data_IF_224746484392
#
_entry.id   IF_224746484392
#
_cell.length_a   1.000
_cell.length_b   1.000
_cell.length_c   1.000
_cell.angle_alpha   90.00
_cell.angle_beta   90.00
_cell.angle_gamma   90.00
#
_symmetry.space_group_name_H-M   'P 1'
#
loop_
_entity.id
_entity.type
_entity.pdbx_description
1 polymer ?
#
# COMPACT_ATOMS: atom_id res chain seq x y z
N UNK A 1 -36.67 -26.80 11.53
CA UNK A 1 -36.72 -26.88 10.22
C UNK A 1 -35.51 -27.81 9.73
N UNK A 2 -35.22 -28.02 8.59
CA UNK A 2 -34.29 -29.19 7.95
C UNK A 2 -32.49 -27.91 7.57
N UNK A 3 -32.29 -27.99 7.99
CA UNK A 3 -30.71 -27.63 7.28
C UNK A 3 -30.13 -27.32 5.17
N UNK A 4 -31.26 -28.15 4.70
CA UNK A 4 -32.01 -28.00 3.30
C UNK A 4 -32.96 -26.58 3.19
N UNK A 5 -33.54 -26.81 3.94
CA UNK A 5 -34.47 -25.23 3.79
C UNK A 5 -33.66 -24.25 4.22
N UNK A 6 -33.01 -23.83 5.51
CA UNK A 6 -31.88 -22.86 5.26
C UNK A 6 -31.28 -22.33 4.65
N UNK A 7 -30.72 -23.53 3.70
CA UNK A 7 -29.87 -23.49 2.49
C UNK A 7 -30.50 -22.92 1.60
N UNK A 8 -32.34 -23.04 1.00
CA UNK A 8 -32.93 -22.81 -0.02
C UNK A 8 -33.13 -21.13 0.52
N UNK A 9 -33.89 -20.95 1.53
CA UNK A 9 -34.35 -19.17 2.04
C UNK A 9 -32.89 -18.70 2.23
N UNK A 10 -31.95 -19.01 2.20
CA UNK A 10 -30.28 -18.07 1.98
C UNK A 10 -30.32 -17.69 0.46
N UNK A 11 -30.29 -18.96 -0.88
CA UNK A 11 -30.22 -18.87 -1.64
C UNK A 11 -31.57 -17.60 -2.33
N UNK A 12 -32.85 -17.57 -1.95
CA UNK A 12 -33.72 -16.67 -2.58
C UNK A 12 -33.06 -15.40 -2.31
N UNK A 13 -32.02 -15.11 -1.47
CA UNK A 13 -31.81 -13.60 -1.03
C UNK A 13 -31.55 -12.59 -1.80
N UNK A 14 -30.99 -12.98 -3.42
CA UNK A 14 -30.40 -11.85 -4.63
C UNK A 14 -31.80 -12.40 -5.58
N UNK A 15 -31.86 -11.39 -6.44
CA UNK A 15 -32.24 -11.19 -7.42
C UNK A 15 -31.51 -11.55 -8.69
N UNK A 16 -30.13 -11.46 -8.72
CA UNK A 16 -29.55 -11.98 -9.86
C UNK A 16 -28.18 -11.79 -9.05
N UNK A 17 -26.72 -12.30 -9.52
CA UNK A 17 -25.87 -12.38 -9.31
C UNK A 17 -24.80 -11.53 -9.86
N UNK A 18 -23.83 -11.36 -9.98
CA UNK A 18 -22.90 -10.09 -10.90
C UNK A 18 -21.55 -10.65 -10.71
N UNK A 19 -20.79 -11.30 -11.49
CA UNK A 19 -19.32 -11.40 -11.52
C UNK A 19 -18.74 -10.36 -12.78
N UNK A 20 -17.65 -9.49 -11.85
CA UNK A 20 -17.02 -8.41 -12.62
C UNK A 20 -15.57 -8.70 -12.69
N UNK A 21 -14.96 -8.72 -13.76
CA UNK A 21 -13.54 -8.85 -14.42
C UNK A 21 -13.38 -7.45 -14.75
N UNK A 22 -12.07 -6.72 -13.88
CA UNK A 22 -12.07 -5.40 -13.22
C UNK A 22 -10.84 -5.47 -14.69
N UNK A 23 -10.64 -3.81 -15.33
CA UNK A 23 -9.67 -3.49 -16.18
C UNK A 23 -10.00 -1.78 -16.23
N UNK A 24 -8.48 -1.43 -16.14
CA UNK A 24 -8.64 0.31 -16.43
C UNK A 24 -9.50 1.59 -16.94
N UNK A 25 -10.11 0.48 -18.64
CA UNK A 25 -10.93 1.39 -18.87
C UNK A 25 -12.28 0.77 -19.14
N UNK A 26 -12.77 -0.37 -19.16
CA UNK A 26 -13.91 -0.94 -19.16
C UNK A 26 -13.52 -1.84 -18.52
N UNK A 27 -14.72 -2.87 -18.00
CA UNK A 27 -15.00 -3.59 -17.13
C UNK A 27 -15.83 -4.76 -17.62
N UNK A 28 -15.22 -6.29 -17.97
CA UNK A 28 -16.15 -6.87 -18.42
C UNK A 28 -17.06 -7.50 -17.08
N UNK A 29 -18.40 -8.01 -17.21
CA UNK A 29 -19.64 -8.52 -16.46
C UNK A 29 -20.22 -9.57 -16.74
N UNK A 30 -20.62 -10.62 -16.25
CA UNK A 30 -21.59 -11.65 -16.52
C UNK A 30 -22.54 -11.42 -15.39
N UNK A 31 -23.85 -11.60 -15.82
CA UNK A 31 -24.83 -11.56 -14.93
C UNK A 31 -25.56 -13.18 -14.65
N UNK A 32 -26.05 -13.39 -14.22
CA UNK A 32 -27.19 -14.53 -13.55
C UNK A 32 -28.72 -14.22 -12.99
N UNK A 33 -29.62 -14.39 -13.68
CA UNK A 33 -30.96 -14.17 -12.88
C UNK A 33 -31.24 -15.54 -12.27
N UNK A 34 -31.38 -15.15 -11.01
CA UNK A 34 -31.66 -16.25 -10.05
C UNK A 34 -32.58 -17.03 -9.95
N UNK A 35 -33.77 -16.06 -10.66
CA UNK A 35 -34.89 -17.08 -10.93
C UNK A 35 -35.13 -18.04 -11.83
N UNK A 36 -34.26 -17.62 -12.66
CA UNK A 36 -34.41 -18.39 -14.36
C UNK A 36 -33.30 -18.98 -14.76
N UNK A 37 -31.89 -18.88 -13.72
CA UNK A 37 -30.44 -18.95 -14.35
C UNK A 37 -29.72 -18.55 -15.20
N UNK A 38 -30.87 -17.74 -16.17
CA UNK A 38 -30.49 -16.92 -17.41
C UNK A 38 -28.70 -16.10 -17.00
N UNK A 39 -27.64 -16.36 -18.41
CA UNK A 39 -27.11 -15.51 -18.15
C UNK A 39 -27.08 -14.65 -18.83
N UNK A 40 -26.43 -13.34 -18.70
CA UNK A 40 -25.82 -12.12 -19.60
C UNK A 40 -24.63 -11.82 -19.61
N UNK A 41 -24.18 -11.33 -20.58
CA UNK A 41 -23.04 -10.78 -20.61
C UNK A 41 -22.72 -9.45 -21.43
N UNK A 42 -22.14 -8.60 -20.67
CA UNK A 42 -21.82 -7.10 -21.28
C UNK A 42 -20.39 -6.47 -20.44
N UNK A 43 -20.18 -5.51 -20.78
CA UNK A 43 -19.40 -4.34 -20.22
C UNK A 43 -20.07 -2.85 -19.80
N UNK A 44 -19.00 -2.59 -19.23
CA UNK A 44 -19.32 -0.79 -19.00
C UNK A 44 -17.81 -0.37 -18.41
N UNK A 45 -17.40 0.91 -18.96
CA UNK A 45 -16.83 1.88 -19.39
C UNK A 45 -16.60 1.88 -17.53
N UNK A 46 -15.34 2.42 -17.29
CA UNK A 46 -14.28 2.72 -15.95
C UNK A 46 -14.98 4.06 -15.36
N UNK A 47 -15.88 4.95 -16.65
CA UNK A 47 -16.32 6.52 -15.81
C UNK A 47 -17.01 6.26 -14.48
N UNK A 48 -17.28 7.40 -14.10
CA UNK A 48 -18.38 6.78 -12.83
C UNK A 48 -19.84 7.63 -13.65
N UNK A 49 -19.72 7.85 -14.53
CA UNK A 49 -21.20 8.17 -15.06
C UNK A 49 -21.41 7.08 -15.79
N UNK A 50 -20.99 6.10 -16.51
CA UNK A 50 -21.24 4.83 -17.49
C UNK A 50 -21.63 3.59 -15.99
N UNK A 51 -20.21 3.83 -14.98
CA UNK A 51 -20.67 3.04 -14.39
C UNK A 51 -22.50 3.51 -13.34
N UNK A 52 -22.77 4.11 -13.22
CA UNK A 52 -23.68 4.95 -12.56
C UNK A 52 -25.04 4.49 -13.39
N UNK A 53 -25.14 4.64 -14.72
CA UNK A 53 -26.06 4.26 -15.89
C UNK A 53 -26.28 2.93 -15.98
N UNK A 54 -25.25 2.14 -15.64
CA UNK A 54 -25.29 0.55 -15.82
C UNK A 54 -25.78 0.04 -14.51
N UNK A 55 -25.71 0.82 -13.16
CA UNK A 55 -26.66 0.33 -12.16
C UNK A 55 -27.81 0.34 -11.78
N UNK A 56 -27.90 2.07 -12.55
CA UNK A 56 -29.25 2.53 -12.38
C UNK A 56 -30.35 1.28 -12.97
N UNK A 57 -29.82 1.30 -14.30
CA UNK A 57 -30.24 -0.07 -15.22
C UNK A 57 -30.82 -1.06 -14.82
N UNK A 58 -29.53 -2.03 -13.21
CA UNK A 58 -29.90 -3.12 -12.77
C UNK A 58 -30.94 -3.08 -11.95
N UNK A 59 -30.82 -1.20 -11.68
CA UNK A 59 -31.73 -1.13 -10.31
C UNK A 59 -33.35 -0.90 -10.50
N UNK A 60 -33.61 -0.65 -12.22
CA UNK A 60 -34.87 -0.42 -13.07
C UNK A 60 -34.92 -2.11 -12.99
N UNK A 61 -34.22 -2.96 -13.29
CA UNK A 61 -34.73 -3.97 -13.66
C UNK A 61 -34.83 -4.80 -12.49
N UNK A 62 -34.90 -5.02 -11.63
CA UNK A 62 -34.94 -5.29 -9.99
C UNK A 62 -35.05 -4.70 -9.18
N UNK A 63 -36.11 -3.73 -9.08
CA UNK A 63 -37.04 -2.91 -8.19
C UNK A 63 -36.82 -3.21 -6.87
N UNK A 64 -36.26 -2.66 -5.65
CA UNK A 64 -36.35 -3.02 -4.60
C UNK A 64 -35.72 -4.23 -4.17
N UNK A 65 -34.83 -4.52 -5.16
CA UNK A 65 -34.16 -6.27 -4.91
C UNK A 65 -32.75 -6.12 -4.57
N UNK A 66 -32.25 -6.64 -3.98
CA UNK A 66 -30.39 -7.35 -3.78
C UNK A 66 -30.52 -7.81 -4.90
N UNK A 67 -29.01 -7.50 -5.16
CA UNK A 67 -28.03 -8.32 -5.91
C UNK A 67 -26.61 -8.28 -5.64
N UNK A 68 -26.31 -9.71 -5.64
CA UNK A 68 -24.91 -10.23 -5.25
C UNK A 68 -23.77 -9.84 -6.31
N UNK A 69 -22.62 -8.89 -6.42
CA UNK A 69 -21.80 -8.48 -6.77
C UNK A 69 -20.54 -9.04 -6.30
N UNK A 70 -19.73 -10.17 -7.63
CA UNK A 70 -18.08 -10.17 -7.08
C UNK A 70 -17.45 -9.91 -8.17
N UNK A 71 -16.38 -9.32 -7.17
CA UNK A 71 -15.16 -8.26 -8.03
C UNK A 71 -14.11 -9.13 -7.45
N UNK A 72 -12.70 -9.21 -8.17
CA UNK A 72 -11.33 -9.62 -8.14
C UNK A 72 -10.62 -8.65 -7.42
N UNK A 73 -11.39 -7.63 -6.88
CA UNK A 73 -10.42 -6.90 -6.00
C UNK A 73 -11.49 -6.01 -4.79
N UNK A 74 -10.92 -6.58 -3.06
CA UNK A 74 -11.39 -5.71 -1.87
C UNK A 74 -11.76 -4.59 -2.01
N UNK A 75 -10.85 -3.36 -3.08
CA UNK A 75 -10.49 -1.63 -3.22
C UNK A 75 -10.33 -1.49 -4.03
N UNK A 76 -10.46 -0.16 -4.21
CA UNK A 76 -10.10 0.22 -5.96
C UNK A 76 -11.54 1.33 -6.39
N UNK A 77 -11.02 1.88 -7.45
CA UNK A 77 -12.42 3.41 -7.72
C UNK A 77 -13.55 2.43 -8.12
N UNK A 78 -13.79 1.51 -8.54
CA UNK A 78 -14.83 0.61 -9.14
C UNK A 78 -16.06 0.16 -7.62
N UNK A 79 -14.59 -0.44 -6.48
CA UNK A 79 -15.36 -0.66 -5.60
C UNK A 79 -15.71 0.67 -4.73
N UNK A 80 -15.12 1.36 -4.78
CA UNK A 80 -15.66 2.90 -4.11
C UNK A 80 -17.22 3.35 -4.62
N UNK A 81 -17.29 2.97 -6.33
CA UNK A 81 -18.31 3.70 -7.09
C UNK A 81 -19.72 2.57 -6.58
N UNK A 82 -19.19 1.08 -6.86
CA UNK A 82 -19.98 0.41 -6.13
C UNK A 82 -20.47 0.53 -4.65
N UNK A 83 -19.92 0.32 -3.62
CA UNK A 83 -19.96 0.50 -2.32
C UNK A 83 -21.31 1.76 -2.26
N UNK A 84 -21.42 2.65 -2.98
CA UNK A 84 -22.86 3.97 -2.52
C UNK A 84 -24.11 3.11 -2.62
N UNK A 85 -24.07 2.02 -3.33
CA UNK A 85 -25.26 1.57 -3.71
C UNK A 85 -25.99 0.19 -2.31
N UNK A 86 -26.77 0.48 -1.99
CA UNK A 86 -27.25 -0.31 -0.76
C UNK A 86 -28.06 -1.39 -1.03
N UNK A 87 -28.33 -2.12 -2.12
CA UNK A 87 -28.69 -2.67 -2.98
C UNK A 87 -27.57 -3.64 -3.33
N UNK A 88 -26.27 -3.24 -3.62
CA UNK A 88 -25.69 -4.12 -4.04
C UNK A 88 -24.95 -4.67 -3.36
N UNK A 89 -24.74 -6.45 -2.86
CA UNK A 89 -23.87 -6.68 -1.46
C UNK A 89 -22.72 -7.60 -2.06
N UNK A 90 -21.79 -6.30 -1.79
CA UNK A 90 -20.30 -6.48 -2.54
C UNK A 90 -19.57 -8.12 -2.48
N UNK A 91 -19.00 -9.02 -2.66
CA UNK A 91 -18.27 -10.43 -2.21
C UNK A 91 -16.57 -9.73 -3.16
N UNK A 92 -15.69 -9.55 -2.52
CA UNK A 92 -14.63 -9.47 -3.32
C UNK A 92 -14.28 -10.92 -3.11
N UNK A 93 -13.34 -11.20 -4.61
CA UNK A 93 -12.58 -12.67 -4.56
C UNK A 93 -10.95 -12.40 -4.61
N UNK A 94 -10.38 -13.08 -4.01
CA UNK A 94 -8.97 -12.79 -3.96
C UNK A 94 -8.12 -13.32 -5.22
N UNK A 95 -7.63 -12.17 -5.90
CA UNK A 95 -6.78 -12.38 -7.04
C UNK A 95 -6.43 -14.01 -7.57
N UNK A 96 -5.62 -14.33 -6.60
CA UNK A 96 -4.87 -15.67 -6.56
C UNK A 96 -5.64 -16.90 -6.89
N UNK A 97 -6.86 -16.31 -6.29
CA UNK A 97 -8.31 -17.50 -6.06
C UNK A 97 -8.68 -17.73 -7.56
N UNK A 98 -8.99 -16.36 -8.19
CA UNK A 98 -9.53 -17.19 -9.41
C UNK A 98 -8.43 -17.53 -10.64
N UNK A 99 -7.22 -17.14 -10.43
CA UNK A 99 -6.02 -17.33 -10.84
C UNK A 99 -5.97 -18.91 -10.97
N UNK A 100 -5.96 -19.53 -10.08
CA UNK A 100 -6.31 -20.97 -9.70
C UNK A 100 -7.16 -21.55 -10.65
N UNK A 101 -8.57 -20.85 -10.43
CA UNK A 101 -9.30 -21.38 -10.91
C UNK A 101 -9.09 -21.63 -12.68
N UNK A 102 -8.53 -20.13 -12.59
CA UNK A 102 -8.62 -20.47 -14.45
C UNK A 102 -7.61 -21.43 -14.67
N UNK A 103 -6.70 -21.80 -14.12
CA UNK A 103 -5.63 -22.52 -14.43
C UNK A 103 -5.84 -24.09 -14.60
N UNK A 104 -6.69 -24.40 -13.33
CA UNK A 104 -7.74 -26.12 -13.04
C UNK A 104 -8.69 -25.97 -14.44
N UNK A 105 -9.71 -24.97 -14.56
CA UNK A 105 -10.78 -24.79 -15.54
C UNK A 105 -10.30 -24.68 -17.11
N UNK A 106 -9.57 -24.11 -17.00
CA UNK A 106 -8.67 -23.68 -19.10
C UNK A 106 -6.88 -23.55 -18.91
N UNK A 107 -7.22 -25.28 -19.24
CA UNK A 107 -5.83 -25.47 -19.32
C UNK A 107 -4.66 -24.87 -20.36
N UNK A 108 -5.27 -24.29 -21.50
CA UNK A 108 -5.02 -23.21 -22.87
C UNK A 108 -4.10 -22.26 -21.69
N UNK A 109 -4.77 -21.84 -20.62
CA UNK A 109 -3.88 -20.47 -20.23
C UNK A 109 -4.02 -19.41 -21.14
N UNK A 110 -4.94 -19.12 -22.50
CA UNK A 110 -5.42 -18.01 -23.05
C UNK A 110 -6.65 -16.89 -22.46
N UNK A 111 -5.88 -16.42 -22.01
CA UNK A 111 -6.89 -15.01 -21.50
C UNK A 111 -7.92 -15.21 -22.44
N UNK A 112 -9.58 -14.80 -21.79
CA UNK A 112 -10.50 -14.35 -22.68
C UNK A 112 -11.21 -13.55 -21.49
N UNK A 113 -11.13 -12.51 -22.08
CA UNK A 113 -12.00 -11.55 -20.51
C UNK A 113 -13.59 -12.01 -20.96
N UNK A 114 -14.66 -12.35 -21.30
CA UNK A 114 -16.09 -12.72 -21.20
C UNK A 114 -15.75 -14.28 -19.85
N UNK A 115 -15.10 -14.49 -20.28
CA UNK A 115 -14.69 -16.24 -19.40
C UNK A 115 -13.85 -15.68 -18.04
N UNK A 116 -13.14 -14.78 -17.93
CA UNK A 116 -12.73 -14.02 -16.48
C UNK A 116 -14.02 -13.56 -15.52
N UNK A 117 -15.11 -13.26 -15.77
CA UNK A 117 -16.22 -12.37 -15.59
C UNK A 117 -17.03 -13.57 -15.43
N UNK A 118 -17.04 -15.06 -16.10
CA UNK A 118 -17.75 -15.86 -15.79
C UNK A 118 -16.99 -16.58 -14.58
N UNK A 119 -15.99 -16.67 -14.15
CA UNK A 119 -15.56 -17.37 -13.42
C UNK A 119 -15.52 -16.87 -11.93
N UNK A 120 -15.53 -15.37 -11.98
CA UNK A 120 -15.74 -14.50 -10.67
C UNK A 120 -17.42 -14.64 -10.43
N UNK A 121 -18.58 -14.86 -11.67
CA UNK A 121 -19.69 -15.52 -11.35
C UNK A 121 -19.81 -16.88 -11.01
N UNK A 122 -19.33 -17.62 -11.15
CA UNK A 122 -19.82 -19.26 -10.77
C UNK A 122 -19.08 -19.63 -9.27
N UNK A 123 -17.81 -18.33 -9.05
CA UNK A 123 -17.48 -17.98 -7.47
C UNK A 123 -18.65 -18.05 -6.70
N UNK A 124 -19.83 -16.39 -7.40
CA UNK A 124 -20.34 -16.19 -6.48
C UNK A 124 -21.58 -17.12 -6.35
N UNK A 125 -21.92 -18.02 -7.64
CA UNK A 125 -22.96 -18.84 -7.48
C UNK A 125 -23.30 -20.41 -6.92
N UNK A 126 -22.05 -20.95 -7.01
CA UNK A 126 -21.65 -22.31 -6.58
C UNK A 126 -20.82 -22.25 -5.75
N UNK A 127 -20.08 -21.27 -5.00
CA UNK A 127 -19.15 -21.23 -3.89
C UNK A 127 -19.24 -19.84 -2.70
N UNK A 128 -20.82 -19.50 -3.09
CA UNK A 128 -21.07 -17.83 -1.94
C UNK A 128 -20.60 -18.17 -0.78
N UNK A 129 -21.34 -19.65 -0.13
CA UNK A 129 -20.73 -20.00 1.61
C UNK A 129 -19.45 -19.72 1.53
N UNK A 130 -18.51 -19.48 0.79
CA UNK A 130 -16.70 -19.64 1.07
C UNK A 130 -16.56 -18.25 0.83
N UNK A 131 -17.17 -17.27 0.63
CA UNK A 131 -17.32 -15.50 0.53
C UNK A 131 -17.98 -14.75 1.28
N UNK A 132 -17.35 -14.09 1.60
CA UNK A 132 -17.73 -12.85 2.92
C UNK A 132 -18.28 -11.54 1.81
N UNK A 133 -19.12 -11.38 2.26
CA UNK A 133 -19.79 -9.82 2.00
C UNK A 133 -18.97 -8.71 2.71
N UNK A 134 -18.62 -7.71 1.65
CA UNK A 134 -18.06 -6.69 1.86
C UNK A 134 -18.78 -5.35 2.87
N UNK A 135 -18.14 -5.42 4.22
CA UNK A 135 -18.64 -5.20 5.50
C UNK A 135 -18.13 -3.58 5.56
N UNK A 136 -17.88 -2.31 4.87
CA UNK A 136 -17.19 -1.68 5.32
C UNK A 136 -16.72 -0.66 6.71
N UNK A 137 -15.63 -0.81 6.93
CA UNK A 137 -15.10 -0.10 8.32
C UNK A 137 -16.10 1.09 8.43
N UNK A 138 -16.15 1.71 9.55
CA UNK A 138 -16.06 2.66 10.24
C UNK A 138 -15.35 4.18 8.62
N UNK A 139 -15.73 5.19 8.99
CA UNK A 139 -14.93 6.70 8.35
C UNK A 139 -13.59 6.27 8.23
N UNK A 140 -13.59 6.51 9.64
CA UNK A 140 -12.53 6.78 10.71
C UNK A 140 -11.00 6.10 10.25
N UNK A 141 -11.29 4.85 10.53
CA UNK A 141 -11.30 3.43 10.26
C UNK A 141 -10.30 3.51 8.79
N UNK A 142 -11.20 3.57 8.35
CA UNK A 142 -10.67 3.77 6.56
C UNK A 142 -9.56 4.98 6.00
N UNK A 143 -10.38 6.55 6.89
CA UNK A 143 -9.24 7.34 6.23
C UNK A 143 -7.91 7.30 6.80
N UNK A 144 -7.88 6.23 8.21
CA UNK A 144 -6.57 6.17 8.77
C UNK A 144 -5.49 5.05 7.82
N UNK A 145 -6.54 4.07 7.29
CA UNK A 145 -6.04 2.96 6.21
C UNK A 145 -5.26 3.53 5.29
N UNK A 146 -6.17 4.44 4.25
CA UNK A 146 -5.41 5.04 3.54
C UNK A 146 -4.58 6.11 3.48
N UNK A 147 -4.47 6.83 4.80
CA UNK A 147 -3.01 8.12 5.37
C UNK A 147 -1.93 6.79 5.64
N UNK A 148 -2.13 5.85 6.10
CA UNK A 148 -1.06 4.58 6.37
C UNK A 148 -0.46 4.08 5.40
N UNK A 149 -1.50 3.89 3.97
CA UNK A 149 -0.87 2.94 2.95
C UNK A 149 -0.14 3.80 2.02
N UNK A 150 -0.48 5.45 1.77
CA UNK A 150 -0.10 6.37 1.34
C UNK A 150 1.86 6.78 2.26
N UNK A 151 1.81 6.59 3.34
CA UNK A 151 2.59 6.93 4.33
C UNK A 151 3.73 5.69 3.96
N UNK A 152 3.42 4.42 3.77
CA UNK A 152 3.80 3.56 3.16
C UNK A 152 4.64 3.43 1.99
N UNK A 153 3.59 3.68 0.96
CA UNK A 153 4.15 4.06 -0.54
C UNK A 153 5.37 5.22 -0.59
N UNK A 154 5.43 5.94 0.25
CA UNK A 154 6.45 7.11 0.79
C UNK A 154 7.95 6.63 0.97
N UNK A 155 7.35 5.71 2.29
CA UNK A 155 8.30 5.23 2.74
C UNK A 155 9.50 4.20 1.77
N UNK A 156 8.74 3.15 1.53
CA UNK A 156 9.39 2.30 0.37
C UNK A 156 9.84 3.43 -1.05
N UNK A 157 9.56 4.02 -1.29
CA UNK A 157 9.83 4.83 -2.57
C UNK A 157 11.39 5.57 -1.57
N UNK A 158 11.16 6.31 -0.27
CA UNK A 158 12.40 6.60 0.05
C UNK A 158 13.89 5.69 0.12
N UNK A 159 13.27 4.21 0.82
CA UNK A 159 14.26 2.95 0.50
C UNK A 159 14.88 3.20 -0.61
N UNK A 160 13.95 3.17 -2.23
CA UNK A 160 14.51 2.82 -3.32
C UNK A 160 15.88 4.10 -3.45
N UNK A 161 15.27 5.23 -3.14
CA UNK A 161 16.23 6.27 -3.39
C UNK A 161 17.42 6.09 -2.76
N UNK A 162 17.15 5.93 -1.45
CA UNK A 162 18.43 5.59 -0.41
C UNK A 162 19.70 4.25 -1.51
N UNK A 163 19.27 3.52 -1.29
CA UNK A 163 19.74 2.61 -1.89
C UNK A 163 20.53 3.18 -3.31
N UNK A 164 19.66 3.88 -4.38
CA UNK A 164 20.31 4.49 -5.20
C UNK A 164 21.59 5.07 -5.08
N UNK A 165 21.20 6.33 -4.01
CA UNK A 165 21.96 7.50 -3.26
C UNK A 165 23.58 6.53 -2.79
N UNK A 166 23.18 5.30 -1.99
CA UNK A 166 24.52 4.46 -1.36
C UNK A 166 25.42 3.93 -2.92
N UNK A 167 24.47 3.34 -3.60
CA UNK A 167 25.03 2.76 -4.85
C UNK A 167 25.77 4.04 -5.62
N UNK A 168 25.79 5.22 -6.07
CA UNK A 168 25.96 6.01 -6.34
C UNK A 168 27.04 6.42 -5.30
N UNK A 169 27.09 6.64 -4.25
CA UNK A 169 28.32 6.88 -3.49
C UNK A 169 29.67 5.80 -3.10
N UNK A 170 28.89 4.50 -3.12
CA UNK A 170 30.10 3.83 -3.63
C UNK A 170 31.47 4.18 -4.76
N UNK A 171 30.40 4.79 -6.21
CA UNK A 171 31.51 4.79 -7.22
C UNK A 171 32.63 5.78 -6.71
N UNK A 172 32.13 7.06 -6.19
CA UNK A 172 33.26 8.17 -5.86
C UNK A 172 33.35 8.74 -4.46
N UNK A 173 32.54 8.33 -3.63
CA UNK A 173 32.59 9.00 -2.13
C UNK A 173 32.29 7.44 -1.15
N UNK A 174 32.41 6.49 -1.24
CA UNK A 174 31.96 5.85 -0.28
C UNK A 174 32.37 6.20 1.06
N UNK A 175 33.31 6.88 1.82
CA UNK A 175 33.39 7.25 3.15
C UNK A 175 32.35 7.86 3.47
N UNK A 176 30.91 8.46 3.05
CA UNK A 176 30.05 8.95 3.44
C UNK A 176 29.62 7.56 4.08
N UNK A 177 29.25 6.57 3.31
CA UNK A 177 28.75 5.59 4.16
C UNK A 177 28.70 4.92 5.28
N UNK A 178 30.50 5.24 5.89
CA UNK A 178 31.29 4.83 6.95
C UNK A 178 31.03 5.91 8.10
N UNK A 179 30.77 7.84 7.48
CA UNK A 179 30.78 8.73 8.40
C UNK A 179 29.38 9.14 8.79
N UNK A 180 28.45 8.00 8.08
CA UNK A 180 27.05 8.40 8.74
C UNK A 180 26.04 7.32 8.76
N UNK A 181 25.52 7.04 9.38
CA UNK A 181 24.62 5.63 9.70
C UNK A 181 22.73 5.63 8.62
N UNK A 182 22.54 6.71 8.53
CA UNK A 182 21.68 7.23 7.25
C UNK A 182 21.85 7.99 6.32
N UNK A 183 22.14 7.28 5.14
CA UNK A 183 22.41 8.17 4.27
C UNK A 183 21.69 9.14 3.62
N UNK A 184 20.11 8.65 4.29
CA UNK A 184 19.16 9.66 3.75
C UNK A 184 18.76 10.78 4.95
N UNK A 185 19.55 11.15 5.61
CA UNK A 185 19.23 11.83 6.78
C UNK A 185 19.47 13.41 5.80
N UNK A 186 18.87 14.08 6.48
CA UNK A 186 18.62 15.33 6.11
C UNK A 186 20.36 16.34 6.17
N UNK A 187 20.80 15.79 7.51
CA UNK A 187 22.19 16.26 7.57
C UNK A 187 23.18 15.93 6.00
N UNK A 188 23.64 14.11 5.53
CA UNK A 188 23.87 13.81 4.71
C UNK A 188 23.33 14.62 3.25
N UNK A 189 22.37 14.76 3.08
CA UNK A 189 21.84 15.72 2.03
C UNK A 189 22.90 17.10 2.20
N UNK A 190 22.75 17.97 3.04
CA UNK A 190 23.23 19.14 3.02
C UNK A 190 24.87 19.04 2.97
N UNK A 191 25.60 18.20 3.94
CA UNK A 191 26.68 18.25 3.86
C UNK A 191 27.37 17.22 2.44
N UNK A 192 26.92 16.77 1.86
CA UNK A 192 26.82 16.54 -0.04
C UNK A 192 27.25 17.52 -0.78
N UNK A 193 25.45 18.26 -0.39
CA UNK A 193 25.46 19.19 -1.30
C UNK A 193 26.59 20.39 -0.79
N UNK A 194 27.41 20.64 0.09
CA UNK A 194 28.69 21.99 0.91
C UNK A 194 30.19 21.23 0.11
N UNK A 195 29.87 19.90 0.60
CA UNK A 195 31.13 19.49 -0.08
C UNK A 195 31.14 17.93 -0.74
N UNK A 196 30.62 18.26 -2.08
CA UNK A 196 30.63 16.98 -3.16
C UNK A 196 31.12 15.83 -3.21
N UNK A 197 32.71 16.54 -3.00
CA UNK A 197 33.98 15.45 -3.29
C UNK A 197 34.82 15.45 -1.84
N UNK A 198 35.66 14.29 -1.62
CA UNK A 198 36.89 14.41 -0.48
C UNK A 198 37.85 15.40 -0.53
N UNK A 199 37.89 15.64 -1.82
CA UNK A 199 39.33 16.73 -1.84
C UNK A 199 38.45 18.23 -1.54
N UNK A 200 37.29 18.46 -1.78
CA UNK A 200 36.68 19.66 -1.30
C UNK A 200 36.20 19.70 -0.16
N UNK A 201 35.99 18.65 0.62
CA UNK A 201 36.15 18.80 1.59
C UNK A 201 37.65 18.82 3.11
N UNK A 202 38.34 18.33 2.01
CA UNK A 202 39.73 18.47 3.20
C UNK A 202 40.14 19.77 2.74
N UNK A 203 39.79 20.32 1.79
CA UNK A 203 40.28 21.86 1.87
C UNK A 203 39.80 23.34 2.91
N UNK A 204 38.33 22.12 3.31
CA UNK A 204 37.55 23.19 4.70
C UNK A 204 38.51 23.05 5.89
N UNK A 205 38.29 24.13 6.82
CA UNK A 205 38.55 24.41 7.62
C UNK A 205 38.10 23.85 9.24
N UNK A 206 38.81 23.10 9.75
CA UNK A 206 38.29 22.07 10.85
C UNK A 206 37.33 22.62 11.67
N UNK A 207 37.58 24.28 11.89
CA UNK A 207 36.36 24.96 12.20
C UNK A 207 35.02 25.15 11.68
N UNK A 208 35.04 25.23 10.59
CA UNK A 208 33.58 25.34 9.03
C UNK A 208 32.83 23.87 9.85
N UNK A 209 33.98 22.70 9.50
CA UNK A 209 33.24 21.67 10.01
C UNK A 209 32.23 21.37 11.26
N UNK A 210 33.05 21.87 12.47
CA UNK A 210 32.79 21.99 13.23
C UNK A 210 31.15 22.28 13.76
N UNK A 211 31.53 23.55 13.07
CA UNK A 211 30.23 24.66 13.04
C UNK A 211 29.38 23.63 12.01
N UNK A 212 29.24 23.82 10.75
CA UNK A 212 27.82 22.65 10.57
C UNK A 212 27.76 21.35 10.97
N UNK A 213 28.43 20.81 11.93
CA UNK A 213 28.19 19.77 13.05
C UNK A 213 27.11 20.02 13.85
N UNK A 214 27.19 21.13 14.31
CA UNK A 214 26.54 21.97 15.63
C UNK A 214 25.56 22.22 15.23
N UNK A 215 25.29 22.97 13.65
CA UNK A 215 23.97 23.09 12.93
C UNK A 215 23.26 22.05 13.12
N UNK A 216 23.63 21.07 12.56
CA UNK A 216 22.95 20.13 11.84
C UNK A 216 22.18 19.05 13.67
N UNK A 217 22.73 19.69 14.72
CA UNK A 217 22.57 19.11 15.99
C UNK A 217 23.28 17.76 16.71
N UNK A 218 24.14 17.65 15.68
CA UNK A 218 25.82 16.63 16.21
C UNK A 218 26.72 17.08 17.02
N UNK A 219 26.65 17.05 18.27
CA UNK A 219 27.09 17.51 19.30
C UNK A 219 27.90 16.61 20.48
N UNK A 220 28.16 15.89 20.36
CA UNK A 220 29.04 15.23 20.42
C UNK A 220 30.74 15.27 19.88
N UNK A 221 31.19 15.65 21.06
CA UNK A 221 32.88 16.08 21.04
C UNK A 221 33.60 15.13 19.99
N UNK A 222 33.46 13.86 20.92
CA UNK A 222 34.46 13.15 20.32
C UNK A 222 33.93 12.03 19.06
N UNK A 223 32.61 12.36 18.87
CA UNK A 223 32.51 11.79 17.28
C UNK A 223 32.86 12.69 16.24
N UNK A 224 32.83 14.25 16.38
CA UNK A 224 33.29 15.14 15.62
C UNK A 224 34.72 15.14 15.44
N UNK A 225 35.38 14.65 16.76
CA UNK A 225 36.91 14.47 16.48
C UNK A 225 37.69 13.44 15.51
N UNK A 226 36.70 12.30 15.95
CA UNK A 226 36.98 11.26 15.14
C UNK A 226 36.35 11.47 13.38
N UNK A 227 35.62 12.12 13.47
CA UNK A 227 35.32 12.55 11.93
C UNK A 227 36.17 13.04 10.68
N UNK A 228 36.67 14.32 12.32
CA UNK A 228 37.57 15.10 11.69
C UNK A 228 39.10 14.56 10.96
N UNK A 229 39.45 13.46 12.30
CA UNK A 229 40.73 12.86 12.20
C UNK A 229 40.27 11.69 10.99
N UNK A 230 39.13 11.41 10.85
CA UNK A 230 39.07 10.43 9.30
C UNK A 230 38.90 11.46 8.16
N UNK A 231 38.30 12.68 8.01
CA UNK A 231 38.28 13.20 6.45
C UNK A 231 39.73 13.80 6.65
N UNK A 232 40.58 13.72 7.52
CA UNK A 232 42.13 13.70 6.81
C UNK A 232 42.49 12.83 6.64
N UNK A 233 42.75 12.00 6.65
CA UNK A 233 43.26 10.41 6.44
C UNK A 233 42.34 10.03 4.92
N UNK A 234 40.84 10.89 4.42
CA UNK A 234 40.40 10.11 3.66
C UNK A 234 41.03 10.00 1.95
N UNK A 235 41.17 9.06 1.18
CA UNK A 235 41.72 9.44 0.38
C UNK A 235 40.85 9.15 -0.88
N UNK A 236 40.19 10.01 -2.30
CA UNK A 236 39.22 9.79 -3.23
C UNK A 236 39.25 8.55 -3.99
N UNK A 237 38.47 8.04 -3.84
CA UNK A 237 38.31 6.65 -4.95
C UNK A 237 38.16 6.82 -5.92
N UNK A 238 38.32 7.94 -6.58
CA UNK A 238 38.51 8.01 -8.38
C UNK A 238 38.99 9.79 -8.11
N UNK A 239 39.46 9.72 -9.36
CA UNK A 239 39.91 11.12 -9.67
C UNK A 239 39.46 11.13 -11.24
N UNK A 240 38.41 10.22 -11.91
CA UNK A 240 38.10 10.25 -13.64
C UNK A 240 36.64 11.36 -13.26
N UNK A 241 36.81 12.48 -14.05
CA UNK A 241 36.38 13.67 -14.13
C UNK A 241 34.74 13.69 -14.66
N UNK A 242 34.69 11.99 -15.50
CA UNK A 242 33.56 12.14 -16.27
C UNK A 242 32.95 11.31 -15.37
N UNK A 243 33.29 10.15 -14.04
CA UNK A 243 32.89 9.66 -12.77
C UNK A 243 32.17 10.13 -12.10
N UNK A 244 33.33 11.53 -11.47
CA UNK A 244 32.77 12.72 -10.77
C UNK A 244 31.86 13.29 -10.55
N UNK A 245 31.53 14.31 -12.27
CA UNK A 245 30.73 14.80 -12.20
C UNK A 245 29.36 14.30 -12.31
N UNK A 246 29.09 13.00 -13.32
CA UNK A 246 27.80 12.49 -13.56
C UNK A 246 27.32 11.96 -11.73
N UNK A 247 28.25 11.13 -11.20
CA UNK A 247 27.86 10.79 -9.71
C UNK A 247 27.58 12.09 -8.65
N UNK A 248 27.83 13.22 -9.01
CA UNK A 248 27.79 14.73 -7.98
C UNK A 248 26.47 14.88 -8.43
N UNK A 249 25.74 15.15 -9.57
CA UNK A 249 25.04 15.43 -10.38
C UNK A 249 24.06 14.15 -10.27
N UNK A 250 24.11 12.89 -10.07
CA UNK A 250 23.16 11.81 -9.52
C UNK A 250 22.51 12.15 -8.25
N UNK A 251 23.94 12.48 -6.82
CA UNK A 251 24.26 12.07 -5.96
C UNK A 251 22.76 13.58 -5.18
N UNK A 252 23.11 14.98 -5.91
CA UNK A 252 22.33 15.97 -6.31
C UNK A 252 20.77 15.44 -6.13
N UNK A 253 20.36 15.00 -7.32
CA UNK A 253 19.09 14.68 -7.52
C UNK A 253 18.40 13.86 -6.96
N UNK A 254 18.93 12.82 -6.27
CA UNK A 254 18.60 11.87 -4.98
C UNK A 254 18.54 12.46 -4.06
N UNK A 255 19.29 12.88 -3.40
CA UNK A 255 19.15 14.00 -2.18
C UNK A 255 18.08 14.75 -2.35
N UNK A 256 17.62 15.44 -3.42
CA UNK A 256 16.54 16.20 -3.01
C UNK A 256 15.03 15.66 -3.35
N UNK A 257 15.08 14.53 -3.85
CA UNK A 257 13.69 13.36 -3.70
C UNK A 257 13.98 13.10 -2.39
N UNK A 258 14.75 12.79 -1.94
CA UNK A 258 14.90 12.17 -0.45
C UNK A 258 13.86 13.11 0.42
N UNK A 259 14.80 14.29 0.19
CA UNK A 259 14.19 15.62 0.98
C UNK A 259 12.55 15.71 0.78
N UNK A 260 12.43 15.41 -0.59
CA UNK A 260 10.62 15.87 -0.51
C UNK A 260 9.94 14.63 0.02
N UNK A 261 10.47 13.16 0.03
CA UNK A 261 9.59 12.23 0.80
C UNK A 261 9.74 12.21 2.04
N UNK A 262 10.69 12.56 2.26
CA UNK A 262 10.90 12.65 4.13
C UNK A 262 9.78 13.89 4.84
N UNK A 263 9.27 15.18 3.81
CA UNK A 263 8.65 16.12 3.85
C UNK A 263 7.20 15.13 4.29
N UNK A 264 7.05 14.51 2.76
CA UNK A 264 5.55 14.15 2.67
C UNK A 264 5.19 13.26 3.85
N UNK A 265 6.31 12.03 4.23
CA UNK A 265 6.28 10.81 5.76
C UNK A 265 6.13 11.88 6.67
N UNK A 266 6.85 12.57 6.78
CA UNK A 266 5.96 13.94 8.02
C UNK A 266 4.93 14.37 7.60
N UNK A 267 4.31 14.81 6.72
CA UNK A 267 2.74 15.38 6.38
C UNK A 267 2.03 14.24 7.09
N UNK A 268 1.82 13.22 6.59
CA UNK A 268 1.02 12.50 6.67
C UNK A 268 1.42 11.85 8.24
N UNK A 269 2.12 11.72 8.87
CA UNK A 269 2.49 11.00 10.16
C UNK A 269 1.52 12.28 11.05
N UNK A 270 1.55 13.74 10.88
CA UNK A 270 1.13 14.84 11.47
C UNK A 270 -0.39 14.43 11.88
N UNK A 271 -1.00 14.02 10.23
CA UNK A 271 -2.47 13.63 10.04
C UNK A 271 -2.91 12.84 10.68
N UNK A 272 -2.09 11.13 10.75
CA UNK A 272 -2.34 10.39 10.93
C UNK A 272 -2.44 9.83 12.58
N UNK A 273 -1.27 10.74 13.20
CA UNK A 273 -1.47 10.64 14.82
C UNK A 273 -2.59 11.29 15.53
N UNK A 274 -3.06 12.26 15.01
CA UNK A 274 -4.38 12.87 15.79
C UNK A 274 -5.62 11.61 15.49
N UNK A 275 -6.06 11.14 14.42
CA UNK A 275 -6.41 10.32 13.87
C UNK A 275 -6.78 8.93 14.58
N UNK A 276 -5.33 8.54 14.48
CA UNK A 276 -5.19 7.54 15.27
C UNK A 276 -5.62 7.59 17.21
N UNK A 277 -4.86 8.84 17.61
CA UNK A 277 -5.18 9.28 19.42
C UNK A 277 -6.91 8.78 19.45
N UNK A 278 -7.45 9.26 18.54
CA UNK A 278 -8.70 9.85 18.51
C UNK A 278 -9.42 8.07 18.14
N UNK A 279 -9.12 7.31 17.95
CA UNK A 279 -9.73 5.88 17.63
C UNK A 279 -10.03 4.82 18.45
N UNK A 280 -11.19 4.26 18.63
CA UNK A 280 -11.77 3.43 20.22
C UNK A 280 -10.49 2.56 20.51
N UNK A 281 -9.83 2.01 19.39
CA UNK A 281 -9.14 0.65 19.72
C UNK A 281 -7.23 1.20 19.99
N UNK A 282 -6.90 2.36 19.81
CA UNK A 282 -5.53 3.11 19.99
C UNK A 282 -5.48 2.56 21.67
N UNK A 283 -6.27 2.53 22.92
CA UNK A 283 -5.15 2.03 24.20
C UNK A 283 -5.12 0.52 24.12
N UNK A 284 -6.30 -0.76 22.98
CA UNK A 284 -5.02 -1.64 23.05
C UNK A 284 -4.31 -1.68 22.60
N UNK A 285 -3.95 -1.41 21.17
CA UNK A 285 -2.81 -1.49 20.43
C UNK A 285 -1.30 -0.70 21.20
N UNK A 286 -1.83 0.54 21.57
CA UNK A 286 -0.65 1.38 22.47
C UNK A 286 0.13 0.60 23.37
N UNK A 287 -0.89 -0.44 24.67
CA UNK A 287 -0.24 -1.37 25.26
C UNK A 287 0.37 -2.43 25.12
N UNK A 288 0.72 -2.91 23.18
CA UNK A 288 1.27 -3.74 22.92
C UNK A 288 3.20 -3.38 23.03
N UNK A 289 3.44 -4.28 23.41
CA UNK A 289 5.15 -3.97 23.41
C UNK A 289 6.01 -3.91 21.91
N UNK A 290 6.49 -2.90 22.09
CA UNK A 290 7.07 -2.51 20.92
C UNK A 290 6.11 -1.71 19.60
N UNK A 291 4.90 -1.47 20.22
CA UNK A 291 3.81 -0.94 18.91
C UNK A 291 4.19 0.83 19.24
N UNK A 292 5.03 1.65 19.00
CA UNK A 292 5.32 2.91 18.82
C UNK A 292 4.11 3.68 18.04
N UNK A 293 4.14 5.50 18.12
CA UNK A 293 3.64 5.99 16.86
C UNK A 293 3.10 5.80 15.58
N UNK A 294 4.38 4.76 14.88
CA UNK A 294 4.17 3.96 13.69
C UNK A 294 3.53 2.89 13.30
N UNK A 295 3.45 1.97 14.27
CA UNK A 295 2.60 0.51 14.65
C UNK A 295 1.71 0.71 14.93
N UNK A 296 1.20 1.44 16.16
CA UNK A 296 -0.31 1.60 16.45
C UNK A 296 -1.31 1.92 15.31
N UNK A 297 -1.01 2.89 14.63
CA UNK A 297 -1.99 3.34 13.39
C UNK A 297 -2.00 2.27 12.27
N UNK A 298 -0.86 0.95 12.30
CA UNK A 298 -0.50 1.10 10.94
C UNK A 298 -1.55 -0.60 11.82
N UNK A 299 -1.66 -1.13 12.96
CA UNK A 299 -2.82 -2.61 13.74
C UNK A 299 -4.11 -2.12 13.29
N UNK A 300 -4.25 -0.71 13.70
CA UNK A 300 -5.85 -0.41 13.72
C UNK A 300 -6.37 -0.40 12.26
N UNK A 301 -5.37 0.05 11.34
CA UNK A 301 -6.17 -0.01 9.66
C UNK A 301 -5.91 -1.38 9.18
N UNK A 302 -5.04 -2.27 10.08
CA UNK A 302 -4.96 -3.29 9.34
C UNK A 302 -5.92 -4.41 10.02
N UNK A 303 -6.36 -4.36 11.45
CA UNK A 303 -7.33 -5.23 12.16
C UNK A 303 -8.86 -4.20 11.95
N UNK A 304 -9.11 -2.98 11.37
CA UNK A 304 -10.10 -3.01 11.14
C UNK A 304 -11.24 -2.62 12.19
N UNK A 305 -12.73 -2.32 11.81
CA UNK A 305 -13.69 -2.32 12.69
C UNK A 305 -14.32 -3.81 12.72
N UNK A 306 -14.20 -4.68 11.97
CA UNK A 306 -14.92 -5.96 12.35
C UNK A 306 -13.97 -7.19 12.56
N UNK A 307 -14.01 -7.60 13.41
CA UNK A 307 -13.65 -8.32 14.51
C UNK A 307 -13.79 -10.27 14.12
N UNK A 308 -14.62 -9.96 13.97
CA UNK A 308 -15.51 -11.58 14.12
C UNK A 308 -15.35 -12.44 12.42
N UNK A 309 -14.68 -11.35 11.62
CA UNK A 309 -13.96 -12.55 10.70
C UNK A 309 -12.50 -13.08 11.48
N UNK A 310 -12.02 -13.18 12.53
CA UNK A 310 -11.11 -13.56 13.78
C UNK A 310 -11.90 -14.42 14.47
N UNK A 311 -11.65 -16.23 14.04
CA UNK A 311 -13.13 -16.71 15.16
C UNK A 311 -11.76 -17.44 15.95
N UNK A 312 -10.69 -17.07 16.27
CA UNK A 312 -9.60 -17.75 17.43
C UNK A 312 -8.47 -17.02 17.25
N UNK A 313 -7.56 -16.70 18.53
CA UNK A 313 -6.54 -16.79 19.02
C UNK A 313 -5.38 -16.57 17.45
N UNK A 314 -5.43 -18.23 17.01
CA UNK A 314 -4.68 -18.55 16.10
C UNK A 314 -4.73 -17.46 14.74
N UNK A 315 -6.21 -17.78 14.44
CA UNK A 315 -6.41 -16.69 13.19
C UNK A 315 -5.78 -15.58 13.34
N UNK A 316 -5.93 -14.57 14.43
CA UNK A 316 -5.31 -13.39 15.10
C UNK A 316 -3.85 -13.94 15.06
N UNK A 317 -3.02 -14.29 15.50
CA UNK A 317 -1.83 -14.71 15.48
C UNK A 317 -1.03 -14.85 13.98
N UNK A 318 -1.66 -16.11 13.13
CA UNK A 318 -1.49 -15.53 11.41
C UNK A 318 -1.58 -14.40 11.31
N UNK A 319 -2.81 -14.01 11.30
CA UNK A 319 -2.85 -12.38 10.72
C UNK A 319 -1.45 -11.12 10.60
N UNK A 320 -0.73 -11.37 11.93
CA UNK A 320 0.13 -10.77 12.79
C UNK A 320 1.45 -11.14 11.99
N UNK A 321 1.48 -12.27 12.22
CA UNK A 321 2.45 -13.10 11.44
C UNK A 321 2.53 -12.79 10.01
N UNK A 322 1.56 -12.36 8.97
CA UNK A 322 1.37 -11.69 7.74
C UNK A 322 1.67 -10.05 7.97
N UNK A 323 1.55 -9.56 8.80
CA UNK A 323 1.77 -8.09 8.71
C UNK A 323 3.40 -8.12 9.45
N UNK A 324 3.50 -8.43 10.25
CA UNK A 324 5.12 -8.77 10.69
C UNK A 324 6.30 -8.74 9.52
N UNK A 325 5.68 -9.99 8.22
CA UNK A 325 6.55 -9.73 7.02
C UNK A 325 6.61 -8.84 6.26
N UNK A 326 5.80 -7.77 6.50
CA UNK A 326 5.48 -6.49 5.22
C UNK A 326 7.33 -5.64 5.93
N UNK A 327 8.09 -5.52 4.88
CA UNK A 327 9.22 -4.61 5.69
C UNK A 327 8.74 -3.58 5.84
N UNK A 328 9.27 -3.11 6.74
CA UNK A 328 9.46 -1.98 7.18
C UNK A 328 9.81 -0.47 6.33
#
# INVERSE_FOLDING_TARGET
MSEQQQSADEKAQFAAYVGIDWADQKHVWSLQVAATGKREHGDVGHSPEAVEEWINGLMARFPGQQLAVALEQARGALMNMLSKYQQLVLFPVHPATISRLRAALYPSGAKDDPKDADLVLDMLVYHRERLRPLVPDTVETRELRFLVEQRRGLVDQRTDQSNRLTSALKQYYPQILDWFDDPAAPLVAAFLSRWPTVEMLQKARPETLVHFFHEHNCRSQELIDQRLEQIRKAVPATRDQAVLESSIVQTHWVCKIIAVLNQGIADLDERIRPLAKAHPDYPIFDSLPGAGEVMVPRLIAAFGTHRDRFSNASHVQNFLSRLASWPE
#
